data_IF_648510041835
#
_entry.id   IF_648510041835
#
_cell.length_a   1.000
_cell.length_b   1.000
_cell.length_c   1.000
_cell.angle_alpha   90.00
_cell.angle_beta   90.00
_cell.angle_gamma   90.00
#
_symmetry.space_group_name_H-M   'P 1'
#
loop_
_entity.id
_entity.type
_entity.pdbx_description
1 polymer ?
#
# COMPACT_ATOMS: atom_id res chain seq x y z
N UNK A 1 18.24 -2.29 0.47
CA UNK A 1 17.22 -1.82 -0.68
C UNK A 1 16.27 -1.41 -0.20
N UNK A 2 15.22 -0.58 -0.23
CA UNK A 2 14.17 -0.41 0.72
C UNK A 2 13.95 0.75 1.58
N UNK A 3 15.16 0.56 2.05
CA UNK A 3 14.97 1.85 3.26
C UNK A 3 15.43 3.68 2.68
N UNK A 4 16.11 3.47 1.55
CA UNK A 4 16.43 5.15 1.21
C UNK A 4 16.07 4.73 -0.18
N UNK A 5 14.56 5.32 -0.53
CA UNK A 5 14.19 5.38 -2.15
C UNK A 5 15.00 6.31 -3.26
N UNK A 6 15.52 6.97 -2.59
CA UNK A 6 16.41 7.67 -3.30
C UNK A 6 17.57 6.92 -4.05
N UNK A 7 18.39 6.04 -3.53
CA UNK A 7 19.61 5.52 -3.61
C UNK A 7 18.59 4.18 -4.37
N UNK A 8 17.73 3.95 -4.03
CA UNK A 8 17.13 2.80 -4.90
C UNK A 8 17.09 2.65 -5.94
N UNK A 9 15.98 4.18 -6.25
CA UNK A 9 16.32 4.78 -7.64
C UNK A 9 16.92 4.42 -8.36
N UNK A 10 18.62 5.24 -8.34
CA UNK A 10 19.90 5.02 -8.82
C UNK A 10 20.04 3.77 -9.36
N UNK A 11 20.34 2.88 -8.27
CA UNK A 11 20.42 1.16 -8.39
C UNK A 11 19.10 0.98 -9.33
N UNK A 12 18.31 1.04 -9.59
CA UNK A 12 17.62 0.33 -10.35
C UNK A 12 17.67 0.83 -11.63
N UNK A 13 18.09 2.21 -12.12
CA UNK A 13 18.79 2.62 -13.47
C UNK A 13 20.02 2.61 -13.77
N UNK A 14 20.68 2.08 -13.03
CA UNK A 14 21.76 1.18 -13.32
C UNK A 14 21.92 -0.25 -13.33
N UNK A 15 21.02 -0.85 -12.69
CA UNK A 15 21.15 -2.64 -13.11
C UNK A 15 20.38 -2.48 -14.46
N UNK A 16 19.12 -2.14 -13.85
CA UNK A 16 17.71 -2.51 -15.16
C UNK A 16 18.56 -2.01 -16.72
N UNK A 17 19.06 -1.52 -17.34
CA UNK A 17 19.80 -2.00 -18.65
C UNK A 17 21.04 -3.10 -18.60
N UNK A 18 21.48 -3.30 -17.51
CA UNK A 18 22.44 -5.02 -17.74
C UNK A 18 21.36 -6.23 -17.49
N UNK A 19 20.27 -6.12 -16.59
CA UNK A 19 19.73 -7.50 -16.79
C UNK A 19 18.46 -7.85 -17.91
N UNK A 20 18.36 -8.96 -17.89
CA UNK A 20 17.72 -9.58 -19.63
C UNK A 20 16.53 -9.14 -19.13
N UNK A 21 15.90 -8.39 -20.41
CA UNK A 21 14.55 -7.69 -20.26
C UNK A 21 13.24 -9.08 -20.60
N UNK A 22 13.76 -10.29 -21.36
CA UNK A 22 12.75 -11.44 -21.17
C UNK A 22 12.67 -12.00 -20.07
N UNK A 23 13.13 -11.74 -18.93
CA UNK A 23 13.11 -12.20 -17.17
C UNK A 23 12.10 -11.04 -16.76
N UNK A 24 11.52 -11.96 -15.52
CA UNK A 24 10.95 -11.62 -14.53
C UNK A 24 11.66 -10.36 -13.43
N UNK A 25 11.71 -9.26 -13.37
CA UNK A 25 12.89 -8.40 -12.28
C UNK A 25 12.04 -8.15 -11.05
N UNK A 26 12.69 -8.80 -9.94
CA UNK A 26 12.20 -9.33 -8.76
C UNK A 26 12.80 -8.21 -7.96
N UNK A 27 11.79 -7.10 -7.23
CA UNK A 27 12.75 -6.32 -5.77
C UNK A 27 12.38 -6.91 -4.25
N UNK A 28 12.87 -7.41 -3.88
CA UNK A 28 13.11 -8.09 -2.47
C UNK A 28 13.05 -6.63 -1.84
N UNK A 29 11.72 -7.24 -0.63
CA UNK A 29 11.89 -5.33 0.50
C UNK A 29 11.79 -4.51 -0.10
N UNK A 30 10.87 -4.00 -1.17
CA UNK A 30 10.10 -2.99 -1.17
C UNK A 30 8.92 -2.90 -1.79
N UNK A 31 8.80 -1.40 -1.26
CA UNK A 31 6.76 -1.10 -1.34
C UNK A 31 6.65 -1.20 -0.45
N UNK A 32 7.15 -0.43 1.16
CA UNK A 32 6.69 0.27 1.87
C UNK A 32 5.37 1.31 1.84
N UNK A 33 5.68 1.89 0.31
CA UNK A 33 4.68 2.94 0.39
C UNK A 33 3.97 2.37 -0.80
N UNK A 34 2.91 3.12 -1.23
CA UNK A 34 2.19 3.07 -2.58
C UNK A 34 3.40 3.74 -3.65
N UNK A 35 3.74 5.06 -3.39
CA UNK A 35 4.61 5.54 -4.26
C UNK A 35 6.15 4.67 -4.60
N UNK A 36 6.64 3.77 -3.59
CA UNK A 36 8.19 3.24 -3.76
C UNK A 36 7.58 2.41 -5.10
N UNK A 37 6.44 1.79 -5.08
CA UNK A 37 5.92 0.44 -6.35
C UNK A 37 5.97 1.38 -7.65
N UNK A 38 5.35 2.74 -7.62
CA UNK A 38 4.95 3.47 -8.90
C UNK A 38 6.62 3.60 -9.38
N UNK A 39 7.67 3.85 -8.14
CA UNK A 39 9.28 4.62 -8.83
C UNK A 39 9.24 3.07 -9.51
N UNK A 40 9.40 1.84 -8.38
CA UNK A 40 10.08 0.92 -9.18
C UNK A 40 9.85 0.19 -10.05
N UNK A 41 8.42 0.28 -10.60
CA UNK A 41 7.43 -0.53 -11.81
C UNK A 41 8.09 0.71 -13.14
N UNK A 42 8.32 2.17 -12.64
CA UNK A 42 8.57 2.87 -13.91
C UNK A 42 10.23 2.21 -14.10
N UNK A 43 11.04 1.66 -13.43
CA UNK A 43 12.25 1.43 -13.69
C UNK A 43 11.94 -0.14 -13.79
N UNK A 44 11.47 -0.95 -14.14
CA UNK A 44 11.24 -2.28 -15.04
C UNK A 44 11.19 -3.53 -13.58
N UNK A 45 10.87 -3.07 -12.85
CA UNK A 45 10.94 -4.30 -11.42
C UNK A 45 9.25 -4.69 -11.37
N UNK A 46 9.11 -5.57 -11.58
CA UNK A 46 7.59 -6.73 -11.91
C UNK A 46 6.96 -7.03 -10.52
N UNK A 47 8.02 -7.68 -9.99
CA UNK A 47 7.81 -8.31 -8.87
C UNK A 47 8.09 -7.51 -7.57
N UNK A 48 7.32 -7.64 -6.43
CA UNK A 48 7.47 -7.62 -5.18
C UNK A 48 7.11 -7.95 -3.78
N UNK A 49 7.84 -8.48 -3.02
CA UNK A 49 7.68 -8.42 -1.96
C UNK A 49 7.89 -6.84 -0.60
N UNK A 50 7.16 -7.45 0.59
CA UNK A 50 7.34 -6.22 1.63
C UNK A 50 6.54 -7.09 2.94
N UNK A 51 7.21 -7.03 4.43
CA UNK A 51 6.75 -7.25 5.61
C UNK A 51 5.89 -6.19 6.07
N UNK A 52 6.20 -4.71 5.35
CA UNK A 52 5.71 -3.25 6.03
C UNK A 52 3.68 -3.26 5.86
N UNK A 53 3.13 -3.76 4.93
CA UNK A 53 1.95 -3.93 5.13
C UNK A 53 1.20 -4.86 6.25
N UNK A 54 1.69 -6.07 6.39
CA UNK A 54 1.47 -6.97 7.58
C UNK A 54 2.10 -6.49 9.30
N UNK A 55 3.51 -5.86 8.97
CA UNK A 55 3.69 -5.62 10.20
C UNK A 55 3.07 -4.15 10.86
N UNK A 56 2.68 -2.97 10.21
CA UNK A 56 2.24 -1.89 10.34
C UNK A 56 0.83 -2.08 10.78
N UNK A 57 0.04 -3.47 9.99
CA UNK A 57 -1.20 -3.48 9.76
C UNK A 57 -1.41 -3.58 11.60
N UNK A 58 -0.62 -4.42 12.19
CA UNK A 58 -0.48 -5.03 13.51
C UNK A 58 0.16 -4.09 14.47
N UNK A 59 0.04 -3.21 14.48
CA UNK A 59 0.20 -1.94 15.22
C UNK A 59 -0.94 -0.69 14.65
N UNK A 60 -2.06 -0.85 14.11
CA UNK A 60 -3.36 -0.21 13.90
C UNK A 60 -2.89 0.82 13.00
N UNK A 61 -2.14 0.64 12.32
CA UNK A 61 -1.81 1.47 10.96
C UNK A 61 -2.03 0.85 9.54
N UNK A 62 -3.54 1.85 8.63
CA UNK A 62 -4.12 1.18 7.98
C UNK A 62 -3.50 2.18 6.46
N UNK A 63 -3.86 1.52 5.19
CA UNK A 63 -3.69 2.46 3.90
C UNK A 63 -4.92 2.48 3.62
N UNK A 64 -4.82 3.44 3.18
CA UNK A 64 -6.35 4.20 3.12
C UNK A 64 -5.85 5.53 1.68
N UNK A 65 -6.36 5.55 0.64
CA UNK A 65 -5.95 6.28 -0.46
C UNK A 65 -6.10 8.19 -0.33
N UNK A 66 -7.29 7.90 0.16
CA UNK A 66 -7.76 9.63 0.90
C UNK A 66 -6.76 10.19 1.87
N UNK A 67 -6.38 9.51 2.13
CA UNK A 67 -5.06 10.21 3.58
C UNK A 67 -3.83 10.82 2.92
N UNK A 68 -3.48 10.76 1.52
CA UNK A 68 -2.86 11.32 0.59
C UNK A 68 -1.36 10.91 1.01
N UNK A 69 -0.39 11.21 -0.24
CA UNK A 69 0.86 11.17 -0.47
C UNK A 69 1.57 11.68 0.97
N UNK A 70 0.84 13.16 1.25
CA UNK A 70 1.55 13.59 2.49
C UNK A 70 1.56 12.98 3.74
N UNK A 71 0.62 12.24 4.08
CA UNK A 71 0.65 11.03 5.15
C UNK A 71 0.71 9.76 5.11
N UNK A 72 1.72 9.75 3.93
CA UNK A 72 2.07 8.53 2.62
C UNK A 72 0.90 7.36 3.37
N UNK A 73 -0.31 7.65 2.49
CA UNK A 73 -1.62 6.89 2.25
C UNK A 73 -1.94 6.26 3.71
N UNK A 74 -1.98 6.72 4.90
CA UNK A 74 -1.51 6.01 6.13
C UNK A 74 -2.83 7.03 7.25
N UNK A 75 -3.39 5.81 8.20
CA UNK A 75 -3.88 6.30 9.32
C UNK A 75 -3.56 5.42 10.02
N UNK A 76 -3.45 5.56 11.37
CA UNK A 76 -3.94 5.51 12.90
C UNK A 76 -4.99 4.96 13.26
N UNK A 77 -5.83 3.91 13.54
CA UNK A 77 -6.74 3.40 13.90
C UNK A 77 -6.81 3.51 15.56
N UNK A 78 -5.92 3.65 15.98
CA UNK A 78 -5.60 3.92 17.88
C UNK A 78 -6.20 5.46 17.94
N UNK A 79 -6.16 6.54 16.99
CA UNK A 79 -6.57 7.59 17.39
C UNK A 79 -7.73 7.56 17.62
N UNK A 80 -8.15 8.43 19.06
CA UNK A 80 -9.12 8.85 20.00
C UNK A 80 -10.61 9.04 19.03
N UNK A 81 -10.22 9.66 17.59
CA UNK A 81 -11.19 10.22 16.49
C UNK A 81 -11.54 8.91 15.65
N UNK A 82 -11.06 7.90 15.75
CA UNK A 82 -11.93 6.74 15.30
C UNK A 82 -12.73 6.14 16.30
N UNK A 83 -13.18 6.42 17.66
CA UNK A 83 -13.51 5.82 17.96
C UNK A 83 -14.99 5.32 18.15
N UNK A 84 -15.72 6.49 17.38
CA UNK A 84 -17.14 7.01 16.88
C UNK A 84 -17.30 7.14 15.98
N UNK A 85 -16.32 6.57 14.78
CA UNK A 85 -16.46 6.96 13.01
C UNK A 85 -17.15 5.40 13.06
N UNK A 86 -18.09 5.57 12.31
CA UNK A 86 -19.09 4.21 11.53
C UNK A 86 -18.43 4.34 10.40
N UNK A 87 -18.10 5.12 9.50
CA UNK A 87 -17.29 4.54 7.93
C UNK A 87 -16.33 3.71 8.19
N UNK A 88 -16.30 2.95 7.06
CA UNK A 88 -15.14 1.79 6.68
C UNK A 88 -13.71 2.34 6.89
N UNK A 89 -12.93 1.89 7.09
CA UNK A 89 -11.57 1.99 6.74
C UNK A 89 -11.17 3.26 5.65
N UNK A 90 -11.39 2.37 4.42
CA UNK A 90 -11.43 3.42 3.58
C UNK A 90 -13.06 2.87 2.45
N UNK A 91 -13.41 4.57 2.06
CA UNK A 91 -15.07 4.40 1.71
C UNK A 91 -14.83 3.93 -0.11
N UNK A 92 -13.81 4.06 -0.68
CA UNK A 92 -13.53 3.57 -1.78
C UNK A 92 -13.02 1.68 -2.12
N UNK A 93 -13.02 1.39 -0.64
CA UNK A 93 -12.00 -0.23 -0.56
C UNK A 93 -13.24 -0.84 -0.60
N UNK A 94 -13.58 -2.02 -1.31
CA UNK A 94 -14.55 -3.86 -1.19
C UNK A 94 -14.03 -4.68 -0.31
N UNK A 95 -12.68 -4.72 0.39
CA UNK A 95 -12.27 -5.86 1.06
C UNK A 95 -13.51 -6.15 1.86
N UNK A 96 -13.40 -7.34 2.34
CA UNK A 96 -14.25 -8.06 3.22
C UNK A 96 -13.69 -7.05 4.49
N UNK A 97 -12.92 -6.94 5.12
CA UNK A 97 -12.89 -5.77 6.51
C UNK A 97 -13.26 -4.39 5.86
N UNK A 98 -13.72 -3.36 4.61
CA UNK A 98 -14.38 -2.33 4.80
C UNK A 98 -15.83 -2.63 4.33
N UNK A 99 -16.42 -4.11 4.18
CA UNK A 99 -17.72 -4.22 3.76
C UNK A 99 -18.40 -4.09 4.80
N UNK A 100 -17.73 -5.15 5.72
CA UNK A 100 -18.69 -5.34 6.79
C UNK A 100 -18.49 -4.82 8.19
N UNK A 101 -16.92 -4.42 8.49
CA UNK A 101 -16.88 -3.36 9.45
C UNK A 101 -16.16 -1.67 9.47
N UNK A 102 -16.54 -1.13 10.46
CA UNK A 102 -16.25 0.38 10.82
C UNK A 102 -15.23 0.89 11.83
N UNK A 103 -14.56 1.70 11.21
CA UNK A 103 -13.25 2.48 11.99
C UNK A 103 -13.56 2.18 13.28
N UNK A 104 -14.90 2.98 14.01
CA UNK A 104 -15.25 2.22 15.59
C UNK A 104 -15.07 1.42 15.87
N UNK A 105 -15.19 -0.06 15.32
CA UNK A 105 -15.02 -1.44 15.67
C UNK A 105 -13.71 -1.66 15.38
N UNK A 106 -13.21 -1.43 14.24
CA UNK A 106 -11.79 -1.99 14.03
C UNK A 106 -11.03 -1.23 15.78
N UNK A 107 -10.92 0.08 15.74
CA UNK A 107 -10.61 0.87 16.92
C UNK A 107 -11.21 0.08 18.21
N UNK A 108 -11.84 -0.48 18.47
CA UNK A 108 -12.52 -0.99 19.41
C UNK A 108 -11.46 -2.71 19.88
N UNK A 109 -11.65 -3.34 18.95
CA UNK A 109 -10.89 -4.47 18.96
C UNK A 109 -9.13 -4.21 19.07
N UNK A 110 -8.53 -2.88 18.55
CA UNK A 110 -7.30 -2.66 18.56
C UNK A 110 -6.86 -1.90 20.65
N UNK A 111 -8.19 -1.73 21.28
CA UNK A 111 -8.12 -1.11 22.56
C UNK A 111 -8.11 -2.11 23.29
N UNK A 112 -9.26 -3.14 22.84
CA UNK A 112 -9.46 -4.59 23.97
C UNK A 112 -8.35 -5.38 23.81
N UNK A 113 -7.36 -5.21 22.48
CA UNK A 113 -5.94 -6.05 22.33
C UNK A 113 -6.48 -7.70 21.70
N UNK A 114 -8.00 -7.16 21.45
CA UNK A 114 -8.77 -8.63 20.16
C UNK A 114 -7.30 -9.28 19.25
N UNK A 115 -7.14 -10.01 18.82
CA UNK A 115 -6.62 -10.91 18.00
C UNK A 115 -7.10 -10.85 16.48
N UNK A 116 -8.59 -10.63 16.51
CA UNK A 116 -9.32 -10.32 15.12
C UNK A 116 -8.82 -8.75 14.92
N UNK A 117 -8.11 -8.00 15.25
CA UNK A 117 -8.20 -6.65 15.02
C UNK A 117 -6.93 -6.85 14.20
N UNK A 118 -5.76 -7.62 14.54
CA UNK A 118 -4.43 -7.95 13.74
C UNK A 118 -5.14 -8.44 12.19
N UNK A 119 -5.91 -9.62 12.41
CA UNK A 119 -6.59 -10.40 10.86
C UNK A 119 -7.21 -9.37 10.19
N UNK A 120 -8.00 -8.32 10.53
CA UNK A 120 -9.24 -7.48 9.93
C UNK A 120 -8.02 -6.36 9.37
N UNK A 121 -6.96 -5.84 10.04
CA UNK A 121 -6.75 -4.91 9.27
C UNK A 121 -5.05 -5.15 8.32
N UNK A 122 -4.72 -6.37 8.72
CA UNK A 122 -3.71 -7.30 7.81
C UNK A 122 -4.27 -7.31 6.87
N UNK A 123 -5.44 -8.13 6.37
CA UNK A 123 -6.52 -8.09 5.36
C UNK A 123 -6.77 -7.15 4.44
N UNK A 124 -7.10 -6.11 4.91
CA UNK A 124 -7.36 -4.68 4.54
C UNK A 124 -6.23 -4.35 3.82
N UNK A 125 -4.91 -3.97 4.54
CA UNK A 125 -3.61 -3.50 3.94
C UNK A 125 -3.66 -4.60 2.84
N UNK A 126 -3.12 -5.71 2.93
CA UNK A 126 -2.92 -6.76 1.71
C UNK A 126 -3.58 -6.42 0.40
N UNK A 127 -5.03 -6.00 0.77
CA UNK A 127 -6.10 -6.01 -0.65
C UNK A 127 -5.64 -4.67 -0.68
N UNK A 128 -5.64 -3.48 -0.08
CA UNK A 128 -4.98 -2.23 -0.70
C UNK A 128 -3.92 -2.50 -1.90
N UNK A 129 -2.69 -3.12 -1.31
CA UNK A 129 -1.58 -3.07 -1.94
C UNK A 129 -1.53 -3.96 -3.21
N UNK A 130 -2.48 -5.04 -2.97
CA UNK A 130 -2.79 -6.10 -4.43
C UNK A 130 -4.02 -5.26 -5.23
N UNK A 131 -4.81 -4.50 -4.45
CA UNK A 131 -5.61 -3.42 -5.47
C UNK A 131 -4.86 -2.53 -6.84
N UNK A 132 -3.91 -1.67 -5.91
CA UNK A 132 -3.00 -0.66 -6.42
C UNK A 132 -2.16 -1.58 -7.37
N UNK A 133 -1.73 -3.09 -6.98
CA UNK A 133 -0.60 -3.61 -8.23
C UNK A 133 -1.98 -3.87 -9.48
N UNK A 134 -3.15 -4.55 -9.56
CA UNK A 134 -4.04 -4.36 -10.64
C UNK A 134 -4.22 -3.14 -11.48
N UNK A 135 -4.64 -1.76 -10.78
CA UNK A 135 -4.32 -1.16 -11.31
C UNK A 135 -3.03 -0.39 -11.95
N UNK A 136 -1.87 -0.66 -11.66
CA UNK A 136 -0.96 -0.48 -12.18
C UNK A 136 -0.84 -1.26 -13.28
N UNK A 137 -0.73 -2.62 -13.19
CA UNK A 137 -1.07 -3.89 -14.28
C UNK A 137 -1.88 -2.94 -15.64
N UNK A 138 -3.26 -2.66 -15.23
CA UNK A 138 -4.47 -2.22 -15.86
C UNK A 138 -3.57 -1.10 -16.69
N UNK A 139 -3.69 0.38 -16.07
CA UNK A 139 -2.66 1.44 -16.50
C UNK A 139 -1.38 1.12 -17.24
N UNK A 140 -0.87 0.07 -17.11
CA UNK A 140 0.60 -0.05 -18.11
C UNK A 140 0.06 -0.68 -19.78
N UNK A 141 -1.26 -1.24 -19.66
CA UNK A 141 -1.64 -2.31 -20.68
C UNK A 141 -2.17 -0.91 -21.63
N UNK A 142 -2.91 -0.18 -21.06
CA UNK A 142 -3.61 1.22 -21.38
C UNK A 142 -2.96 2.32 -21.52
N UNK A 143 -1.34 2.31 -21.54
CA UNK A 143 -0.58 3.16 -22.11
C UNK A 143 -0.84 4.58 -20.82
N UNK A 144 -1.50 4.39 -19.58
CA UNK A 144 -1.77 5.34 -19.04
C UNK A 144 -0.81 5.37 -17.63
N UNK A 145 0.20 4.30 -17.38
CA UNK A 145 0.93 4.24 -16.43
C UNK A 145 1.14 5.41 -15.54
N UNK A 146 1.74 6.72 -16.59
CA UNK A 146 2.58 8.06 -15.74
C UNK A 146 1.01 9.06 -15.44
N UNK A 147 0.05 8.53 -15.89
CA UNK A 147 -1.15 9.73 -15.60
C UNK A 147 -1.61 8.98 -13.89
N UNK A 148 -1.82 7.73 -14.25
CA UNK A 148 -2.16 7.13 -12.81
C UNK A 148 -0.80 7.75 -11.50
N UNK A 149 0.23 7.29 -12.11
CA UNK A 149 1.65 7.81 -10.98
C UNK A 149 0.88 9.29 -10.49
N UNK A 150 0.99 10.51 -11.43
CA UNK A 150 0.70 11.81 -11.31
C UNK A 150 -0.68 11.73 -9.99
N UNK A 151 -1.58 11.07 -10.54
CA UNK A 151 -3.08 11.31 -9.78
C UNK A 151 -2.48 10.88 -8.38
N UNK A 152 -2.11 9.72 -7.95
CA UNK A 152 -2.11 9.13 -6.67
C UNK A 152 -0.51 9.86 -6.10
N UNK A 153 0.13 10.96 -6.84
CA UNK A 153 1.39 12.03 -6.54
C UNK A 153 0.53 13.15 -5.81
N UNK A 154 -0.90 13.44 -6.61
CA UNK A 154 -1.42 14.56 -6.06
C UNK A 154 -2.21 14.68 -4.64
N UNK A 155 -3.07 13.51 -4.40
CA UNK A 155 -3.63 13.23 -3.44
C UNK A 155 -3.13 13.79 -2.00
#
# INVERSE_FOLDING_TARGET
IGYNMAATKNILDWVNPIIPEDKPHYAMGLGSSPMDLFEAVERGVDMFDCVAQTRIARNGTLFVKSAGAKNKYRININNAQFRQDKKPIDPECICSTCVSYSRAYIHHLFDAKELLAYKLATAHNLHFFLNLMKQIRRAIKEGEFLELKKEWKRL
#
